data_IF_917732772186
#
_entry.id   IF_917732772186
#
_cell.length_a   1.000
_cell.length_b   1.000
_cell.length_c   1.000
_cell.angle_alpha   90.00
_cell.angle_beta   90.00
_cell.angle_gamma   90.00
#
_symmetry.space_group_name_H-M   'P 1'
#
loop_
_entity.id
_entity.type
_entity.pdbx_description
1 polymer ?
#
# COMPACT_ATOMS: atom_id res chain seq x y z
N UNK A 1 4.58 5.01 18.36
CA UNK A 1 4.95 4.26 17.13
C UNK A 1 4.04 3.84 16.32
N UNK A 2 3.07 3.59 14.94
CA UNK A 2 2.61 2.62 14.88
C UNK A 2 3.27 2.30 13.75
N UNK A 3 3.15 0.46 13.41
CA UNK A 3 4.14 -0.13 12.85
C UNK A 3 2.68 -1.17 11.65
N UNK A 4 2.68 -0.92 10.14
CA UNK A 4 1.71 -1.62 9.16
C UNK A 4 2.36 -2.74 8.73
N UNK A 5 2.27 -4.00 9.01
CA UNK A 5 2.67 -4.88 7.71
C UNK A 5 1.80 -6.54 7.91
N UNK A 6 1.61 -6.71 7.13
CA UNK A 6 0.67 -7.89 6.80
C UNK A 6 1.16 -9.10 7.20
N UNK A 7 2.63 -9.10 7.34
CA UNK A 7 3.68 -10.59 7.92
C UNK A 7 4.10 -10.57 9.04
N UNK A 8 3.03 -11.41 9.68
CA UNK A 8 3.03 -11.46 11.29
C UNK A 8 4.79 -11.54 12.21
N UNK A 9 5.19 -12.15 11.17
CA UNK A 9 6.75 -12.38 11.46
C UNK A 9 7.50 -11.23 11.87
N UNK A 10 6.99 -10.45 10.98
CA UNK A 10 7.74 -9.26 11.02
C UNK A 10 7.69 -7.80 11.94
N UNK A 11 6.39 -7.95 12.30
CA UNK A 11 5.33 -7.47 13.36
C UNK A 11 6.10 -8.14 14.50
N UNK A 12 6.62 -8.91 14.96
CA UNK A 12 6.65 -9.85 15.80
C UNK A 12 8.47 -9.71 16.46
N UNK A 13 8.98 -9.43 14.82
CA UNK A 13 10.18 -9.21 15.16
C UNK A 13 10.57 -7.46 15.48
N UNK A 14 9.98 -6.34 15.13
CA UNK A 14 10.02 -5.07 14.87
C UNK A 14 9.42 -5.15 16.27
N UNK A 15 8.29 -5.81 16.99
CA UNK A 15 8.25 -5.40 18.31
C UNK A 15 9.38 -5.98 19.25
N UNK A 16 10.38 -6.93 18.94
CA UNK A 16 11.02 -6.91 19.83
C UNK A 16 12.17 -6.36 19.92
N UNK A 17 12.68 -5.79 18.62
CA UNK A 17 13.69 -4.85 18.40
C UNK A 17 13.29 -3.65 18.97
N UNK A 18 11.96 -2.47 18.77
CA UNK A 18 11.52 -1.72 19.06
C UNK A 18 11.71 -1.68 20.48
N UNK A 19 10.80 -2.63 21.33
CA UNK A 19 10.89 -2.76 23.02
C UNK A 19 12.51 -2.62 23.39
N UNK A 20 13.33 -3.58 22.91
CA UNK A 20 15.11 -3.52 23.34
C UNK A 20 15.53 -2.08 23.23
N UNK A 21 14.97 -1.15 21.91
CA UNK A 21 15.31 0.15 21.74
C UNK A 21 14.77 1.14 22.83
N UNK A 22 13.77 0.59 23.64
CA UNK A 22 12.70 1.40 24.58
C UNK A 22 12.00 2.41 24.08
N UNK A 23 11.60 2.32 22.77
CA UNK A 23 10.50 2.74 22.12
C UNK A 23 9.10 2.08 22.45
N UNK A 24 7.97 2.79 22.59
CA UNK A 24 6.59 2.30 22.65
C UNK A 24 5.92 2.33 21.45
N UNK A 25 5.55 1.18 20.26
CA UNK A 25 4.90 0.68 19.31
C UNK A 25 3.93 -0.30 19.32
N UNK A 26 2.98 0.07 18.94
CA UNK A 26 1.59 -0.63 17.98
C UNK A 26 1.81 -1.15 16.79
N UNK A 27 1.36 -2.28 16.60
CA UNK A 27 1.18 -2.95 15.44
C UNK A 27 -0.07 -3.37 14.63
N UNK A 28 -0.18 -3.20 13.61
CA UNK A 28 -1.46 -3.56 13.20
C UNK A 28 -1.10 -4.59 11.55
N UNK A 29 -2.04 -5.85 11.26
CA UNK A 29 -1.38 -6.54 9.95
C UNK A 29 -2.38 -6.03 8.79
N UNK A 30 -2.75 -5.16 8.75
CA UNK A 30 -3.86 -4.32 7.52
C UNK A 30 -4.01 -3.02 7.80
N UNK A 31 -4.31 -2.11 6.78
CA UNK A 31 -4.20 -0.68 6.41
C UNK A 31 -5.59 -0.57 7.37
N UNK A 32 -7.12 -1.54 7.03
CA UNK A 32 -8.19 -0.52 8.30
C UNK A 32 -7.69 -0.77 9.52
N UNK A 33 -6.79 -1.57 10.34
CA UNK A 33 -6.70 -1.74 11.66
C UNK A 33 -5.44 -0.73 12.11
N UNK A 34 -4.87 0.00 10.96
CA UNK A 34 -3.77 0.82 11.26
C UNK A 34 -4.90 2.12 10.90
N UNK A 35 -5.67 2.39 10.41
CA UNK A 35 -6.10 3.41 10.31
C UNK A 35 -6.83 3.67 11.81
N UNK A 36 -7.96 2.44 12.37
CA UNK A 36 -8.40 2.22 13.52
C UNK A 36 -7.21 3.08 14.56
N UNK A 37 -6.67 2.32 14.82
CA UNK A 37 -5.46 2.52 15.86
C UNK A 37 -4.85 3.95 16.01
N UNK A 38 -4.77 4.50 14.42
CA UNK A 38 -4.36 5.88 14.46
C UNK A 38 -5.46 6.35 14.74
N UNK A 39 -6.62 6.54 14.24
CA UNK A 39 -7.58 7.27 14.76
C UNK A 39 -8.13 7.50 16.48
N UNK A 40 -8.05 6.20 16.82
CA UNK A 40 -8.18 5.65 18.33
C UNK A 40 -6.92 6.57 18.76
N UNK A 41 -5.73 6.60 18.41
CA UNK A 41 -4.45 7.70 19.40
C UNK A 41 -4.95 9.26 18.72
N UNK A 42 -5.47 9.49 17.75
CA UNK A 42 -5.66 10.99 17.65
C UNK A 42 -5.97 11.51 18.78
N UNK A 43 -6.77 11.72 19.65
CA UNK A 43 -7.50 11.96 20.48
C UNK A 43 -6.56 12.40 22.17
N UNK A 44 -6.17 11.00 22.13
CA UNK A 44 -5.41 11.08 23.50
C UNK A 44 -3.57 11.08 23.67
N UNK A 45 -2.93 9.83 22.73
CA UNK A 45 -1.99 9.92 22.74
C UNK A 45 -1.34 9.56 21.43
N UNK A 46 -1.18 10.68 20.49
CA UNK A 46 -1.11 10.63 19.17
C UNK A 46 0.45 9.90 18.52
N UNK A 47 0.57 9.21 17.74
CA UNK A 47 1.77 7.99 17.11
C UNK A 47 2.65 9.07 16.79
N UNK A 48 3.67 9.74 16.94
CA UNK A 48 5.15 10.60 16.63
C UNK A 48 5.87 9.80 15.10
N UNK A 49 5.38 8.85 14.76
CA UNK A 49 5.65 8.30 14.05
C UNK A 49 4.83 6.90 13.09
N UNK A 50 4.30 6.82 11.96
CA UNK A 50 3.69 6.01 11.40
C UNK A 50 4.60 4.97 9.91
N UNK A 51 4.92 4.08 10.65
CA UNK A 51 5.73 3.26 9.44
C UNK A 51 4.51 1.77 8.83
N UNK A 52 4.50 2.15 7.16
CA UNK A 52 3.34 1.44 6.51
C UNK A 52 4.04 0.32 5.40
N UNK A 53 3.89 -0.77 5.23
CA UNK A 53 4.56 -1.17 4.41
C UNK A 53 3.16 -1.83 3.60
N UNK A 54 3.12 -0.82 2.44
CA UNK A 54 2.19 -0.94 1.48
C UNK A 54 2.92 -1.30 -0.36
N UNK A 55 1.76 -2.37 -0.16
CA UNK A 55 1.82 -2.61 -1.51
C UNK A 55 0.56 -2.35 -2.35
N UNK A 56 1.04 -1.40 -3.11
CA UNK A 56 -0.26 -0.89 -3.97
C UNK A 56 -0.06 -0.95 -5.40
N UNK A 57 -1.29 -1.86 -5.71
CA UNK A 57 -1.83 -2.58 -6.77
C UNK A 57 -2.38 -1.36 -7.91
N UNK A 58 -1.72 -1.01 -8.86
CA UNK A 58 -2.23 0.33 -9.91
C UNK A 58 -2.28 -0.16 -10.96
N UNK A 59 -3.60 0.43 -11.97
CA UNK A 59 -3.66 0.04 -13.33
C UNK A 59 -3.62 1.54 -13.41
N UNK A 60 -2.59 1.52 -14.92
CA UNK A 60 -2.37 3.14 -15.79
C UNK A 60 -3.11 3.10 -17.00
N UNK A 61 -3.80 4.43 -17.24
CA UNK A 61 -4.17 4.36 -18.20
C UNK A 61 -4.35 5.93 -19.27
N UNK A 62 -3.69 5.94 -20.33
CA UNK A 62 -3.42 7.12 -21.23
C UNK A 62 -3.84 6.91 -22.18
N UNK A 63 -4.39 8.30 -22.94
CA UNK A 63 -4.82 8.72 -24.10
C UNK A 63 -3.44 8.34 -25.82
N UNK A 64 -4.09 9.04 -26.42
CA UNK A 64 -2.88 8.66 -27.86
C UNK A 64 -1.97 9.41 -28.27
N UNK A 65 -1.29 9.69 -27.03
CA UNK A 65 0.34 9.90 -26.52
C UNK A 65 1.36 8.84 -26.57
N UNK A 66 2.12 8.94 -26.96
CA UNK A 66 2.98 7.96 -26.90
C UNK A 66 4.05 8.31 -26.13
N UNK A 67 3.12 8.06 -24.41
CA UNK A 67 3.44 7.87 -23.45
C UNK A 67 4.37 6.98 -22.78
N UNK A 68 5.68 7.46 -22.21
CA UNK A 68 6.58 6.66 -22.37
C UNK A 68 5.91 5.56 -20.82
N UNK A 69 5.14 6.52 -20.36
CA UNK A 69 4.74 5.22 -19.15
C UNK A 69 4.40 4.18 -19.86
N UNK A 70 3.47 4.11 -20.49
CA UNK A 70 2.77 3.17 -21.02
C UNK A 70 3.91 1.91 -21.62
N UNK A 71 5.22 2.33 -22.05
CA UNK A 71 5.77 1.56 -22.68
C UNK A 71 6.73 1.27 -21.71
N UNK A 72 6.64 1.08 -20.76
CA UNK A 72 7.67 0.90 -19.33
C UNK A 72 6.90 1.20 -17.92
N UNK A 73 5.46 0.54 -18.32
CA UNK A 73 4.16 0.47 -17.03
C UNK A 73 4.81 -0.12 -15.26
N UNK A 74 5.43 -1.54 -15.90
CA UNK A 74 5.78 -1.93 -14.38
C UNK A 74 7.49 -1.66 -13.92
N UNK A 75 8.26 -0.43 -14.56
CA UNK A 75 9.36 -0.04 -14.16
C UNK A 75 8.87 1.37 -12.98
N UNK A 76 7.33 1.56 -13.66
CA UNK A 76 6.65 2.62 -12.60
C UNK A 76 5.93 2.17 -11.15
N UNK A 77 6.19 0.64 -11.28
CA UNK A 77 4.95 0.06 -10.18
C UNK A 77 3.82 -0.25 -10.71
N UNK A 78 3.36 0.31 -11.74
CA UNK A 78 1.94 -0.18 -12.19
C UNK A 78 2.00 -1.53 -13.02
N UNK A 79 0.91 -2.49 -12.21
CA UNK A 79 0.62 -3.59 -12.87
C UNK A 79 0.01 -3.84 -14.13
N UNK A 80 -0.76 -3.26 -14.66
CA UNK A 80 -1.68 -3.38 -15.90
C UNK A 80 -1.87 -1.67 -16.70
N UNK A 81 -1.83 -2.28 -17.78
CA UNK A 81 -1.97 -0.90 -18.82
C UNK A 81 -3.02 -1.43 -19.40
N UNK A 82 -4.04 0.06 -19.49
CA UNK A 82 -5.45 0.23 -20.67
C UNK A 82 -5.17 1.31 -21.18
N UNK A 83 -5.27 1.03 -22.88
CA UNK A 83 -5.29 2.25 -23.31
C UNK A 83 -6.75 3.07 -24.15
N UNK A 84 -6.93 3.88 -24.14
CA UNK A 84 -8.18 5.00 -24.20
C UNK A 84 -8.04 4.93 -25.57
N UNK A 85 -9.06 5.14 -26.41
CA UNK A 85 -10.18 4.97 -25.68
C UNK A 85 -10.55 3.36 -25.58
N UNK A 86 -11.13 2.85 -24.52
CA UNK A 86 -11.45 1.66 -23.85
C UNK A 86 -13.10 1.66 -23.87
N UNK A 87 -13.22 -0.05 -23.70
CA UNK A 87 -14.51 -0.48 -23.23
C UNK A 87 -14.41 -0.94 -21.86
N UNK A 88 -15.57 -1.26 -21.45
CA UNK A 88 -15.96 -1.77 -20.28
C UNK A 88 -15.18 -3.05 -20.10
N UNK A 89 -15.57 -3.74 -21.15
CA UNK A 89 -14.76 -5.03 -20.44
C UNK A 89 -13.37 -5.19 -20.40
N UNK A 90 -12.65 -4.29 -21.32
CA UNK A 90 -11.11 -4.02 -21.28
C UNK A 90 -10.83 -3.19 -19.69
N UNK A 91 -11.44 -2.55 -19.31
CA UNK A 91 -11.05 -2.18 -18.21
C UNK A 91 -11.32 -3.06 -16.91
N UNK A 92 -12.11 -3.79 -17.07
CA UNK A 92 -12.61 -4.86 -16.06
C UNK A 92 -11.83 -6.01 -16.08
N UNK A 93 -11.05 -6.63 -17.54
CA UNK A 93 -10.31 -7.48 -17.37
C UNK A 93 -8.76 -6.61 -16.70
N UNK A 94 -8.49 -5.89 -17.04
CA UNK A 94 -7.19 -4.86 -16.46
C UNK A 94 -7.41 -4.95 -14.70
N UNK A 95 -8.22 -4.88 -14.72
CA UNK A 95 -9.08 -4.72 -12.81
C UNK A 95 -8.49 -6.39 -12.19
N UNK A 96 -9.21 -6.98 -13.26
CA UNK A 96 -9.10 -8.72 -12.17
C UNK A 96 -7.44 -8.64 -13.06
N UNK A 97 -6.62 -8.57 -13.71
CA UNK A 97 -5.30 -8.93 -13.96
C UNK A 97 -4.70 -8.35 -12.88
N UNK A 98 -5.04 -6.57 -12.55
CA UNK A 98 -4.18 -6.54 -11.19
C UNK A 98 -4.14 -6.89 -9.73
N UNK A 99 -5.84 -8.09 -10.03
CA UNK A 99 -5.97 -8.05 -8.11
C UNK A 99 -4.35 -9.64 -8.29
N UNK A 100 -4.17 -10.40 -9.43
CA UNK A 100 -3.09 -11.39 -9.96
C UNK A 100 -2.84 -12.17 -8.47
#
# INVERSE_FOLDING_TARGET
MLVMDDEEEICRLLERMLAHLGYRSAFAQSGDEAVRSYQSALAEDPFDVVVLDLEVRAVVSSGYSNDPVMARFEEHGFRVVVRKPYVIDQMAEALVMSLN
#
